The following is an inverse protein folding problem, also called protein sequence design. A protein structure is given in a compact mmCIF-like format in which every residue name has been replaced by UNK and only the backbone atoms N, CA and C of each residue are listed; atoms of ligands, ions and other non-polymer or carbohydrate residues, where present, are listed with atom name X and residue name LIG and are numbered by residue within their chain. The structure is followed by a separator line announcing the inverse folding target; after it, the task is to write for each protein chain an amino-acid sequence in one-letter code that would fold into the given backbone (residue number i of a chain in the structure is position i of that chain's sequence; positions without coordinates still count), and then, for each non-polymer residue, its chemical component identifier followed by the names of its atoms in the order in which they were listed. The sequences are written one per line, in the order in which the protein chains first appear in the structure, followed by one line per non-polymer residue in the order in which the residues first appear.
data_IF_610709365334
#
_entry.id   IF_610709365334
#
_cell.length_a   1.000
_cell.length_b   1.000
_cell.length_c   1.000
_cell.angle_alpha   90.00
_cell.angle_beta   90.00
_cell.angle_gamma   90.00
#
_symmetry.space_group_name_H-M   'P 1'
#
loop_
_entity.id
_entity.type
_entity.pdbx_description
1 polymer ?
#
# COMPACT_ATOMS: atom_id res chain seq x y z
N UNK A 1 34.34 -15.60 7.04
CA UNK A 1 33.27 -14.56 7.59
C UNK A 1 34.45 -13.44 8.27
N UNK A 2 34.37 -12.45 7.73
CA UNK A 2 35.00 -11.38 8.54
C UNK A 2 33.95 -11.09 9.76
N UNK A 3 34.76 -11.00 10.49
CA UNK A 3 34.27 -10.75 12.08
C UNK A 3 34.93 -9.04 12.59
N UNK A 4 34.36 -8.16 13.11
CA UNK A 4 34.44 -7.17 14.49
C UNK A 4 35.50 -7.97 15.66
N UNK A 5 37.06 -7.94 15.63
CA UNK A 5 37.37 -8.12 17.42
C UNK A 5 37.63 -7.24 18.12
N UNK A 6 37.23 -7.26 19.57
CA UNK A 6 37.14 -6.07 20.28
C UNK A 6 38.69 -5.76 20.18
N UNK A 7 39.01 -4.55 20.45
CA UNK A 7 40.40 -4.05 21.39
C UNK A 7 40.55 -4.11 22.79
N UNK A 8 41.47 -4.16 22.88
CA UNK A 8 41.53 -3.30 24.41
C UNK A 8 42.67 -2.75 24.92
N UNK A 9 43.05 -1.45 25.54
CA UNK A 9 43.76 -0.37 26.24
C UNK A 9 44.99 -1.28 26.59
N UNK A 10 46.06 -1.15 25.57
CA UNK A 10 47.32 -1.70 25.88
C UNK A 10 47.51 -3.20 26.56
N UNK A 11 46.66 -3.92 26.41
CA UNK A 11 46.96 -4.91 27.38
C UNK A 11 47.54 -5.70 27.43
N UNK A 12 48.53 -6.45 28.33
CA UNK A 12 49.55 -7.13 28.36
C UNK A 12 49.13 -8.51 29.55
N UNK A 13 49.81 -9.45 28.91
CA UNK A 13 49.40 -11.06 29.61
C UNK A 13 50.40 -11.72 29.68
N UNK A 14 51.00 -12.72 29.99
CA UNK A 14 51.40 -14.30 29.80
C UNK A 14 50.74 -15.30 29.40
N UNK A 15 51.33 -16.49 29.04
CA UNK A 15 50.90 -17.69 28.58
C UNK A 15 51.14 -18.39 30.00
N UNK A 16 49.98 -18.85 30.51
CA UNK A 16 49.70 -19.62 31.88
C UNK A 16 50.28 -20.42 31.93
N UNK A 17 50.25 -21.50 33.22
CA UNK A 17 51.20 -22.77 33.50
C UNK A 17 50.49 -24.05 32.33
N UNK A 18 51.61 -24.47 31.67
CA UNK A 18 51.59 -25.46 31.24
C UNK A 18 52.13 -24.90 29.42
N UNK A 19 52.02 -23.67 29.44
CA UNK A 19 52.68 -23.05 27.94
C UNK A 19 51.50 -23.32 26.96
N UNK A 20 51.72 -23.57 25.28
CA UNK A 20 51.05 -23.97 24.06
C UNK A 20 52.41 -24.73 23.54
N UNK A 21 51.33 -26.24 23.33
CA UNK A 21 52.55 -27.29 23.52
C UNK A 21 52.96 -27.39 21.62
N UNK A 22 52.10 -26.75 20.79
CA UNK A 22 52.52 -27.03 19.68
C UNK A 22 51.71 -25.79 18.81
N UNK A 23 52.02 -26.05 17.31
CA UNK A 23 51.28 -25.30 15.93
C UNK A 23 50.10 -25.95 16.41
N UNK A 24 49.43 -26.92 16.88
CA UNK A 24 47.88 -27.40 16.23
C UNK A 24 47.35 -26.79 17.88
N UNK A 25 47.96 -26.46 18.88
CA UNK A 25 46.70 -26.14 20.12
C UNK A 25 46.07 -25.13 19.28
N UNK A 26 44.89 -25.79 19.97
CA UNK A 26 43.72 -24.42 19.62
C UNK A 26 43.34 -23.50 20.80
N UNK A 27 44.00 -24.17 22.17
CA UNK A 27 43.24 -23.55 23.55
C UNK A 27 44.68 -22.81 24.10
N UNK A 28 44.72 -21.19 24.32
CA UNK A 28 46.05 -20.53 24.75
C UNK A 28 45.61 -20.50 25.71
N UNK A 29 46.13 -21.02 26.84
CA UNK A 29 45.85 -20.32 28.53
C UNK A 29 46.84 -19.07 28.71
N UNK A 30 46.04 -17.80 29.03
CA UNK A 30 46.82 -17.19 29.89
C UNK A 30 46.80 -17.15 31.37
N UNK A 31 48.04 -16.38 31.70
CA UNK A 31 48.20 -16.44 33.81
C UNK A 31 46.99 -15.82 34.42
N UNK A 32 46.37 -14.49 33.30
CA UNK A 32 45.50 -13.53 33.67
C UNK A 32 44.78 -13.37 32.34
N UNK A 33 42.97 -13.21 32.36
CA UNK A 33 42.48 -12.13 31.71
C UNK A 33 41.68 -10.73 32.27
N UNK A 34 42.52 -10.66 33.22
CA UNK A 34 41.94 -9.05 33.88
C UNK A 34 42.20 -7.87 33.20
N UNK A 35 40.94 -7.65 32.95
CA UNK A 35 41.02 -6.42 31.94
C UNK A 35 40.34 -6.69 30.37
N UNK A 36 40.05 -7.94 30.29
CA UNK A 36 39.26 -8.49 29.26
C UNK A 36 37.90 -8.70 29.04
N UNK A 37 37.19 -8.78 28.35
CA UNK A 37 35.33 -9.45 28.38
C UNK A 37 35.57 -10.89 27.99
N UNK A 38 34.94 -11.24 28.70
CA UNK A 38 34.37 -12.94 28.51
C UNK A 38 33.83 -13.01 27.73
N UNK A 39 33.75 -13.78 26.63
CA UNK A 39 33.03 -14.35 25.58
C UNK A 39 33.27 -13.54 23.93
N UNK A 40 34.35 -12.12 24.13
CA UNK A 40 34.37 -11.32 23.38
C UNK A 40 35.87 -12.16 22.83
N UNK A 41 35.76 -11.70 21.08
CA UNK A 41 37.15 -12.29 20.76
C UNK A 41 37.97 -11.37 19.92
N UNK A 42 39.26 -11.46 20.39
CA UNK A 42 40.72 -10.49 20.27
C UNK A 42 41.28 -11.98 19.48
N UNK A 43 42.55 -10.60 19.00
CA UNK A 43 43.48 -10.79 18.36
C UNK A 43 44.71 -10.86 19.44
N UNK A 44 45.76 -11.63 19.55
CA UNK A 44 46.68 -11.47 20.69
C UNK A 44 48.06 -11.81 19.68
N UNK A 45 49.07 -11.10 20.52
CA UNK A 45 50.20 -11.00 19.49
C UNK A 45 51.25 -11.90 20.81
N UNK A 46 51.64 -13.18 20.50
CA UNK A 46 52.37 -13.85 21.86
C UNK A 46 54.09 -13.60 21.43
N UNK A 47 54.89 -13.63 22.05
CA UNK A 47 56.12 -13.40 22.26
C UNK A 47 57.17 -12.65 21.29
N UNK A 48 56.31 -11.29 20.78
CA UNK A 48 56.98 -9.90 19.98
C UNK A 48 57.84 -9.73 20.32
N UNK A 49 57.54 -8.99 22.08
CA UNK A 49 59.20 -9.27 23.11
C UNK A 49 59.55 -9.79 24.10
N UNK A 50 60.66 -10.26 24.44
CA UNK A 50 60.88 -11.03 25.56
C UNK A 50 60.50 -10.30 27.01
N UNK A 51 60.71 -10.67 28.19
CA UNK A 51 60.01 -10.28 29.31
C UNK A 51 61.31 -8.83 30.12
N UNK A 52 62.06 -8.85 29.27
CA UNK A 52 62.89 -7.34 29.31
C UNK A 52 63.12 -6.49 27.70
N UNK A 53 61.60 -6.72 26.96
CA UNK A 53 61.24 -6.04 26.21
C UNK A 53 61.91 -5.93 24.95
N UNK A 54 62.99 -7.16 24.99
CA UNK A 54 63.88 -7.27 23.31
C UNK A 54 63.17 -7.46 22.66
N UNK A 55 63.06 -7.34 21.20
CA UNK A 55 62.08 -8.39 19.85
C UNK A 55 62.82 -9.78 19.58
N UNK A 56 61.93 -10.14 19.65
CA UNK A 56 62.01 -11.82 19.36
C UNK A 56 61.36 -12.22 18.27
N UNK A 57 61.64 -11.72 16.96
CA UNK A 57 60.94 -12.02 15.69
C UNK A 57 60.64 -13.56 15.39
N UNK A 58 61.92 -14.43 15.96
CA UNK A 58 61.35 -15.91 16.03
C UNK A 58 60.46 -16.61 16.54
N UNK A 59 60.00 -16.11 17.64
CA UNK A 59 59.13 -16.89 18.33
C UNK A 59 57.40 -16.01 17.82
N UNK A 60 58.11 -14.75 17.35
CA UNK A 60 56.41 -14.24 17.49
C UNK A 60 55.35 -14.75 16.53
N UNK A 61 54.25 -14.78 17.35
CA UNK A 61 53.29 -14.90 16.40
C UNK A 61 51.85 -14.27 16.83
N UNK A 62 51.05 -14.56 16.15
CA UNK A 62 49.09 -13.61 16.07
C UNK A 62 48.53 -14.48 16.02
N UNK A 63 47.84 -14.44 17.11
CA UNK A 63 46.53 -15.52 17.09
C UNK A 63 45.09 -14.99 17.45
N UNK A 64 44.21 -15.82 17.16
CA UNK A 64 42.65 -14.89 17.29
C UNK A 64 41.99 -16.25 17.45
N UNK A 65 40.96 -15.73 18.25
CA UNK A 65 40.35 -16.85 19.71
C UNK A 65 39.26 -16.08 19.99
N UNK A 66 38.79 -16.53 20.68
CA UNK A 66 37.48 -16.32 21.51
C UNK A 66 38.02 -16.11 23.43
N UNK A 67 37.83 -15.25 24.03
CA UNK A 67 37.96 -15.73 25.92
C UNK A 67 37.26 -15.86 26.51
N UNK A 68 37.57 -17.34 27.27
CA UNK A 68 36.82 -18.04 27.43
C UNK A 68 37.02 -18.51 28.91
N UNK A 69 37.47 -17.39 30.04
CA UNK A 69 37.55 -17.74 31.35
C UNK A 69 39.17 -16.92 31.47
N UNK A 70 39.85 -17.62 31.67
CA UNK A 70 41.46 -17.28 31.09
C UNK A 70 42.16 -18.23 30.18
N UNK A 71 41.15 -18.84 29.00
CA UNK A 71 42.07 -19.42 27.88
C UNK A 71 41.24 -18.23 26.64
N UNK A 72 42.00 -18.36 25.40
CA UNK A 72 41.78 -17.80 24.56
C UNK A 72 41.31 -19.66 23.89
N UNK A 73 40.08 -19.55 23.43
CA UNK A 73 39.54 -20.91 22.65
C UNK A 73 39.26 -21.33 21.34
N UNK A 74 39.46 -22.55 20.58
CA UNK A 74 39.05 -22.45 19.09
C UNK A 74 40.01 -21.03 18.26
N UNK A 75 41.31 -20.91 18.43
CA UNK A 75 41.93 -20.13 18.06
C UNK A 75 42.14 -20.74 16.70
N UNK A 76 42.39 -19.74 16.29
CA UNK A 76 43.35 -19.61 14.73
C UNK A 76 44.64 -19.86 15.08
N UNK A 77 45.46 -20.65 14.35
CA UNK A 77 46.99 -19.85 15.20
C UNK A 77 47.52 -19.41 13.83
N UNK A 78 48.88 -18.92 14.07
CA UNK A 78 49.83 -18.14 12.67
C UNK A 78 49.12 -17.46 12.07
N UNK A 79 47.94 -16.40 12.63
CA UNK A 79 47.14 -15.42 11.63
C UNK A 79 48.23 -14.44 11.07
N UNK A 80 49.66 -14.16 12.04
CA UNK A 80 50.55 -13.48 11.40
C UNK A 80 51.47 -14.57 12.08
N UNK A 81 53.11 -14.72 11.62
CA UNK A 81 53.75 -15.09 11.81
C UNK A 81 53.75 -16.97 11.71
N UNK A 82 54.53 -17.59 12.30
CA UNK A 82 54.43 -18.79 12.43
C UNK A 82 53.93 -19.51 13.89
N UNK A 83 52.99 -20.47 12.98
CA UNK A 83 52.13 -21.30 14.21
C UNK A 83 53.05 -22.26 15.21
N UNK A 84 53.60 -21.76 16.55
CA UNK A 84 54.26 -22.46 17.32
C UNK A 84 54.08 -23.03 18.76
N UNK A 85 55.10 -23.57 19.48
CA UNK A 85 54.98 -24.09 20.66
C UNK A 85 55.70 -22.71 21.64
N UNK A 86 54.79 -21.92 22.88
CA UNK A 86 54.75 -20.87 23.21
C UNK A 86 55.68 -21.19 25.12
N UNK A 87 56.31 -20.94 25.74
CA UNK A 87 56.41 -21.37 26.85
C UNK A 87 55.33 -20.79 27.77
N UNK A 88 55.86 -21.59 29.20
CA UNK A 88 54.67 -20.39 30.14
C UNK A 88 55.56 -18.72 30.31
N UNK A 89 54.72 -18.29 30.69
CA UNK A 89 55.68 -17.20 31.04
C UNK A 89 55.66 -15.75 29.77
N UNK A 90 55.82 -16.64 28.63
CA UNK A 90 56.14 -15.74 27.19
C UNK A 90 54.52 -14.59 27.24
N UNK A 91 55.12 -13.71 26.84
CA UNK A 91 54.50 -11.91 26.88
C UNK A 91 53.30 -12.37 26.01
N UNK A 92 51.96 -12.22 26.15
CA UNK A 92 50.96 -11.85 25.10
C UNK A 92 50.81 -9.97 25.12
N UNK A 93 49.75 -9.85 23.85
CA UNK A 93 49.61 -8.17 23.70
C UNK A 93 48.57 -8.64 23.15
N UNK A 94 47.05 -7.27 23.46
CA UNK A 94 46.87 -7.29 22.76
C UNK A 94 46.76 -5.83 21.45
N UNK A 95 47.45 -6.15 20.41
CA UNK A 95 48.12 -5.59 19.52
C UNK A 95 46.43 -4.89 17.94
N UNK A 96 46.88 -3.49 17.97
CA UNK A 96 46.35 -3.31 16.82
C UNK A 96 46.80 -3.48 15.19
N UNK A 97 46.86 -5.06 14.90
CA UNK A 97 47.59 -5.73 13.98
C UNK A 97 46.79 -5.20 12.45
N UNK A 98 47.89 -5.61 11.40
CA UNK A 98 47.14 -5.50 9.89
C UNK A 98 45.94 -6.49 9.58
N UNK A 99 46.34 -7.46 10.18
CA UNK A 99 44.95 -8.16 10.47
C UNK A 99 43.68 -7.45 10.89
N UNK A 100 43.99 -7.19 12.21
CA UNK A 100 42.98 -6.26 12.66
C UNK A 100 42.28 -5.42 11.86
N UNK A 101 42.94 -4.53 11.22
CA UNK A 101 42.59 -3.50 10.71
C UNK A 101 41.68 -3.88 9.35
N UNK A 102 42.62 -5.50 8.63
CA UNK A 102 41.79 -5.75 7.58
C UNK A 102 40.23 -6.39 7.19
N UNK A 103 40.31 -7.45 9.11
CA UNK A 103 39.05 -7.54 9.24
C UNK A 103 37.82 -6.53 8.99
N UNK A 104 37.98 -5.36 10.25
CA UNK A 104 37.42 -4.02 10.18
C UNK A 104 37.04 -3.21 8.93
N UNK A 105 37.70 -3.72 7.63
CA UNK A 105 37.96 -3.25 6.49
C UNK A 105 36.64 -4.30 5.36
N UNK A 106 37.19 -5.28 5.93
CA UNK A 106 36.16 -6.33 4.98
C UNK A 106 34.69 -6.63 5.36
N UNK A 107 34.81 -5.87 7.03
CA UNK A 107 33.01 -6.15 7.27
C UNK A 107 32.76 -4.78 7.19
N UNK A 108 32.99 -3.73 7.00
CA UNK A 108 32.87 -2.40 6.69
C UNK A 108 32.31 -2.38 4.76
N UNK A 109 33.14 -3.27 4.28
CA UNK A 109 32.84 -3.47 3.11
C UNK A 109 31.53 -4.20 2.21
N UNK A 110 30.89 -5.12 3.41
CA UNK A 110 29.55 -5.62 3.30
C UNK A 110 28.43 -4.79 2.90
N UNK A 111 28.69 -3.53 3.51
CA UNK A 111 27.64 -2.17 3.38
C UNK A 111 27.94 -0.87 2.64
N UNK A 112 29.46 -1.03 1.98
CA UNK A 112 29.72 0.06 1.74
C UNK A 112 30.67 -0.28 0.85
N UNK A 113 30.95 0.58 -0.58
CA UNK A 113 31.84 0.80 -1.70
C UNK A 113 32.90 1.03 -1.09
N UNK A 114 34.61 0.76 -1.81
CA UNK A 114 35.63 1.30 -1.92
C UNK A 114 35.62 2.88 -1.42
N UNK A 115 35.07 3.80 -2.29
CA UNK A 115 34.68 5.10 -2.06
C UNK A 115 34.44 5.88 -1.13
N UNK A 116 33.77 4.70 -0.30
CA UNK A 116 32.81 5.61 1.01
C UNK A 116 31.28 5.25 0.50
N UNK A 117 30.50 5.16 -0.58
CA UNK A 117 29.09 5.16 -0.67
C UNK A 117 28.99 3.85 -0.11
N UNK A 118 27.29 3.67 0.23
CA UNK A 118 26.40 2.73 0.30
C UNK A 118 26.66 2.00 -0.74
N UNK A 119 26.29 0.61 -0.56
CA UNK A 119 25.84 -0.28 -1.36
C UNK A 119 24.49 -0.49 -1.69
N UNK A 120 23.99 -1.64 -1.51
CA UNK A 120 22.57 -1.61 -1.86
C UNK A 120 21.92 -1.57 -0.06
N UNK A 121 21.30 -0.53 -0.12
CA UNK A 121 20.50 -0.29 1.33
C UNK A 121 19.37 -1.91 1.88
N UNK A 122 19.80 -2.36 2.27
CA UNK A 122 18.54 -3.41 2.95
C UNK A 122 18.24 -2.86 4.79
N UNK A 123 17.02 -2.61 4.79
CA UNK A 123 16.23 -2.01 5.74
C UNK A 123 14.85 -2.11 6.21
N UNK A 124 14.39 -2.67 7.67
CA UNK A 124 13.22 -2.64 7.49
C UNK A 124 12.53 -1.08 7.38
N UNK A 125 13.44 -0.18 8.15
CA UNK A 125 12.37 1.45 7.66
C UNK A 125 14.07 1.90 7.62
N UNK A 126 13.75 3.29 6.54
CA UNK A 126 14.64 4.32 6.03
C UNK A 126 14.30 5.69 6.32
N UNK A 127 14.64 6.19 7.41
CA UNK A 127 14.23 8.10 7.64
C UNK A 127 15.03 8.65 6.69
N UNK A 128 14.91 9.49 5.90
CA UNK A 128 15.18 10.04 4.67
C UNK A 128 15.24 11.74 5.26
N UNK A 129 15.74 12.61 5.80
CA UNK A 129 15.99 13.86 6.07
C UNK A 129 15.95 15.07 4.61
N UNK A 130 15.84 14.40 3.23
CA UNK A 130 15.90 14.54 2.33
C UNK A 130 15.69 13.90 0.99
N UNK A 131 15.84 14.11 -0.18
CA UNK A 131 14.98 13.97 -1.14
C UNK A 131 15.63 12.71 -1.73
N UNK A 132 15.11 11.55 -1.86
CA UNK A 132 15.72 10.07 -2.48
C UNK A 132 15.90 10.40 -3.94
N UNK A 133 16.60 10.76 -4.87
CA UNK A 133 16.59 10.66 -6.29
C UNK A 133 16.12 9.15 -6.90
N UNK A 134 15.38 9.23 -7.84
CA UNK A 134 14.86 8.16 -8.36
C UNK A 134 13.52 7.38 -8.07
N UNK A 135 12.88 8.23 -7.27
CA UNK A 135 11.24 8.02 -6.50
C UNK A 135 10.65 7.66 -6.91
N UNK A 136 10.19 6.71 -7.94
CA UNK A 136 8.86 7.03 -9.13
C UNK A 136 7.83 8.37 -9.00
N UNK A 137 7.32 8.23 -7.32
CA UNK A 137 6.58 9.27 -7.44
C UNK A 137 6.74 10.13 -6.19
N UNK A 138 6.54 11.50 -6.38
CA UNK A 138 7.20 12.13 -5.30
C UNK A 138 5.68 13.00 -4.93
N UNK A 139 4.78 12.84 -3.96
CA UNK A 139 3.80 13.83 -3.34
C UNK A 139 4.32 14.68 -2.14
N UNK A 140 4.79 15.55 -2.60
CA UNK A 140 4.93 16.74 -1.79
C UNK A 140 3.90 17.43 -1.46
N UNK A 141 3.65 17.69 -0.22
CA UNK A 141 2.22 18.00 0.41
C UNK A 141 2.50 19.82 0.47
N UNK A 142 2.77 20.53 -0.94
CA UNK A 142 3.41 21.82 -0.84
C UNK A 142 2.82 23.02 -0.22
N UNK A 143 3.01 23.54 0.70
CA UNK A 143 2.34 25.01 1.59
C UNK A 143 2.00 25.78 0.04
N UNK A 144 2.72 25.94 -1.19
CA UNK A 144 1.97 27.47 -1.98
C UNK A 144 1.81 26.31 -3.13
N UNK A 145 1.18 27.10 -4.37
CA UNK A 145 1.30 27.01 -5.82
C UNK A 145 2.68 26.42 -6.17
N UNK A 146 3.17 25.39 -6.72
CA UNK A 146 4.48 25.60 -7.30
C UNK A 146 4.79 26.27 -8.90
N UNK A 147 5.64 26.62 -9.30
CA UNK A 147 6.17 27.41 -10.12
C UNK A 147 5.94 26.57 -11.74
N UNK A 148 5.43 26.95 -12.52
CA UNK A 148 5.60 26.62 -13.99
C UNK A 148 6.36 26.05 -14.13
N UNK A 149 6.03 24.40 -14.59
CA UNK A 149 7.10 23.27 -14.82
C UNK A 149 7.65 23.25 -16.00
N UNK A 150 8.83 23.06 -16.35
CA UNK A 150 9.53 23.24 -18.01
C UNK A 150 9.12 22.45 -18.77
N UNK A 151 9.14 23.22 -20.10
CA UNK A 151 8.25 22.49 -21.13
C UNK A 151 8.86 20.69 -21.36
N UNK A 152 7.29 20.17 -21.88
CA UNK A 152 6.97 18.70 -22.15
C UNK A 152 7.29 18.15 -19.99
N UNK A 153 6.82 18.79 -19.21
CA UNK A 153 6.76 18.47 -17.94
C UNK A 153 5.37 18.50 -17.22
N UNK A 154 4.78 17.99 -16.19
CA UNK A 154 3.82 18.23 -15.65
C UNK A 154 4.31 18.22 -13.99
N UNK A 155 3.32 18.75 -13.38
CA UNK A 155 3.55 18.28 -11.85
C UNK A 155 2.42 17.98 -11.09
N UNK A 156 2.51 17.38 -10.30
CA UNK A 156 1.15 16.74 -9.67
C UNK A 156 1.21 17.18 -8.05
N UNK A 157 0.40 18.00 -7.74
CA UNK A 157 0.77 18.15 -5.95
C UNK A 157 -0.71 18.37 -5.22
N UNK A 158 -0.41 18.57 -3.88
CA UNK A 158 -1.46 18.66 -2.92
C UNK A 158 -1.18 20.47 -2.75
N UNK A 159 -2.84 21.06 -2.71
CA UNK A 159 -2.60 22.11 -1.77
C UNK A 159 -3.34 22.17 -0.55
N UNK A 160 -3.42 23.43 0.10
CA UNK A 160 -4.12 23.96 1.52
C UNK A 160 -5.35 22.94 1.39
N UNK A 161 -6.32 23.40 0.55
CA UNK A 161 -7.62 22.89 0.58
C UNK A 161 -7.97 21.62 0.95
N UNK A 162 -6.79 20.36 0.54
CA UNK A 162 -7.06 18.96 0.71
C UNK A 162 -6.98 18.37 -0.95
N UNK A 163 -6.92 19.15 -1.35
CA UNK A 163 -7.53 18.58 -3.22
C UNK A 163 -5.98 17.95 -3.84
N UNK A 164 -6.27 17.08 -4.80
CA UNK A 164 -4.49 17.10 -5.81
C UNK A 164 -5.20 18.08 -6.49
N UNK A 165 -3.75 18.17 -7.33
CA UNK A 165 -3.76 18.79 -8.46
C UNK A 165 -3.03 18.45 -9.66
N UNK A 166 -3.31 19.06 -10.86
CA UNK A 166 -2.50 18.63 -11.67
C UNK A 166 -2.04 20.66 -12.68
N UNK A 167 -0.49 20.24 -13.18
CA UNK A 167 -0.33 21.45 -13.61
C UNK A 167 0.64 21.33 -14.55
N UNK A 168 0.18 22.00 -15.82
CA UNK A 168 1.25 21.89 -17.00
C UNK A 168 2.16 22.92 -17.53
N UNK A 169 3.08 22.24 -18.24
CA UNK A 169 4.51 23.51 -18.90
C UNK A 169 3.75 24.70 -19.49
N UNK A 170 2.33 25.05 -19.58
CA UNK A 170 1.82 26.68 -19.90
C UNK A 170 1.26 26.93 -18.72
N UNK A 171 1.82 26.34 -17.46
CA UNK A 171 0.96 27.07 -16.62
C UNK A 171 -0.39 26.83 -16.09
N UNK A 172 -0.91 25.91 -16.74
CA UNK A 172 -2.16 26.02 -16.58
C UNK A 172 -2.41 24.70 -15.37
N UNK A 173 -3.45 25.66 -14.36
CA UNK A 173 -3.60 24.43 -13.44
C UNK A 173 -5.05 23.71 -13.45
N UNK A 174 -5.23 22.48 -12.60
CA UNK A 174 -6.56 21.91 -12.81
C UNK A 174 -6.27 21.05 -11.67
N UNK A 175 -7.19 21.16 -10.98
CA UNK A 175 -7.96 20.77 -9.83
C UNK A 175 -8.18 18.72 -10.20
N UNK A 176 -7.52 18.21 -9.60
CA UNK A 176 -8.09 16.36 -10.06
C UNK A 176 -9.38 16.58 -9.15
N UNK A 177 -10.63 16.05 -10.52
CA UNK A 177 -11.55 15.52 -9.65
C UNK A 177 -11.43 14.24 -10.25
N UNK A 178 -11.52 12.74 -9.39
CA UNK A 178 -11.93 11.57 -10.03
C UNK A 178 -13.59 11.93 -10.51
N UNK A 179 -13.48 11.69 -11.58
CA UNK A 179 -14.65 12.08 -12.60
C UNK A 179 -15.90 10.95 -12.15
N UNK A 180 -17.46 11.69 -11.36
CA UNK A 180 -18.12 10.69 -11.91
C UNK A 180 -18.58 10.84 -12.73
N UNK A 181 -18.75 11.80 -13.84
CA UNK A 181 -18.79 11.90 -15.52
C UNK A 181 -18.51 13.83 -15.27
N UNK A 182 -17.20 14.06 -16.88
CA UNK A 182 -17.18 14.96 -17.03
C UNK A 182 -17.87 15.78 -17.93
N UNK A 183 -17.66 16.97 -18.25
CA UNK A 183 -18.76 17.02 -19.19
C UNK A 183 -18.12 17.12 -20.70
N UNK A 184 -19.16 16.63 -21.38
CA UNK A 184 -19.02 15.99 -23.20
C UNK A 184 -18.17 14.55 -23.13
N UNK A 185 -18.05 14.04 -21.65
CA UNK A 185 -17.93 12.71 -21.12
C UNK A 185 -18.63 12.00 -21.04
N UNK A 186 -18.90 10.58 -21.86
CA UNK A 186 -20.27 9.84 -21.53
C UNK A 186 -19.42 8.40 -20.94
N UNK A 187 -20.02 8.09 -19.82
CA UNK A 187 -20.40 7.08 -18.96
C UNK A 187 -20.74 6.21 -20.08
N UNK A 188 -19.67 5.02 -19.72
CA UNK A 188 -19.82 4.06 -21.62
C UNK A 188 -20.04 2.93 -20.49
N UNK A 189 -20.88 1.79 -20.94
CA UNK A 189 -21.58 0.45 -20.23
C UNK A 189 -21.32 -0.16 -21.72
N UNK A 190 -20.67 -1.27 -21.71
CA UNK A 190 -20.93 -2.31 -22.37
C UNK A 190 -22.59 -3.13 -23.00
N UNK A 191 -23.51 -3.30 -23.86
CA UNK A 191 -24.25 -4.15 -24.09
C UNK A 191 -24.18 -5.44 -23.83
N UNK A 192 -25.13 -6.58 -24.25
CA UNK A 192 -24.67 -7.84 -23.77
C UNK A 192 -23.99 -8.24 -25.38
N UNK A 193 -23.74 -7.59 -26.37
CA UNK A 193 -23.08 -7.79 -27.55
C UNK A 193 -21.47 -7.54 -26.78
N UNK A 194 -21.11 -6.73 -26.38
CA UNK A 194 -19.72 -6.02 -25.84
C UNK A 194 -19.87 -4.53 -26.59
N UNK A 195 -20.75 -4.66 -26.90
CA UNK A 195 -20.56 -3.15 -27.96
C UNK A 195 -20.58 -2.07 -26.52
N UNK A 196 -19.49 -1.25 -26.65
CA UNK A 196 -19.94 0.36 -25.49
C UNK A 196 -20.70 1.29 -26.06
N UNK A 197 -21.27 1.64 -25.25
CA UNK A 197 -22.83 2.60 -25.42
C UNK A 197 -22.75 3.62 -24.55
N UNK A 198 -23.05 4.95 -24.86
CA UNK A 198 -23.18 6.41 -23.78
C UNK A 198 -24.45 5.79 -23.07
N UNK A 199 -24.16 5.63 -21.95
CA UNK A 199 -25.75 5.37 -20.75
C UNK A 199 -26.31 6.52 -20.19
N UNK A 200 -25.11 7.43 -19.60
CA UNK A 200 -25.60 8.75 -19.42
C UNK A 200 -24.15 9.74 -19.90
N UNK A 201 -24.39 11.09 -20.21
CA UNK A 201 -23.58 12.33 -20.25
C UNK A 201 -24.03 13.62 -19.77
N UNK A 202 -23.14 14.42 -19.59
CA UNK A 202 -23.60 15.71 -19.62
C UNK A 202 -23.26 16.75 -21.07
N UNK A 203 -23.85 16.95 -21.13
CA UNK A 203 -23.92 17.30 -23.32
C UNK A 203 -23.18 18.97 -22.95
N UNK A 204 -22.74 19.92 -23.65
CA UNK A 204 -22.27 20.89 -23.92
C UNK A 204 -22.94 22.03 -23.24
N UNK A 205 -24.24 21.74 -23.06
CA UNK A 205 -25.46 22.94 -22.84
C UNK A 205 -25.87 22.41 -21.21
N UNK A 206 -25.07 21.58 -20.35
CA UNK A 206 -24.97 20.79 -19.42
C UNK A 206 -26.60 20.19 -18.61
N UNK A 207 -26.81 19.89 -19.72
CA UNK A 207 -27.81 18.93 -19.69
C UNK A 207 -27.64 17.08 -19.56
N UNK A 208 -28.34 16.48 -18.88
CA UNK A 208 -27.97 15.20 -18.55
C UNK A 208 -29.08 14.51 -19.67
N UNK A 209 -27.78 14.35 -20.36
CA UNK A 209 -28.62 13.06 -21.92
C UNK A 209 -28.26 11.50 -20.85
N UNK A 210 -29.41 10.54 -20.70
CA UNK A 210 -29.37 9.49 -20.40
C UNK A 210 -29.93 8.76 -21.37
N UNK A 211 -28.96 7.99 -22.23
CA UNK A 211 -28.78 6.95 -23.13
C UNK A 211 -28.83 7.59 -24.63
N UNK A 212 -27.88 6.88 -25.45
CA UNK A 212 -27.68 6.56 -27.04
C UNK A 212 -29.37 6.53 -28.08
N UNK A 213 -29.46 6.83 -28.65
CA UNK A 213 -30.49 6.38 -29.54
C UNK A 213 -31.18 4.45 -29.64
N UNK A 214 -30.67 4.19 -29.10
CA UNK A 214 -30.85 2.83 -28.87
C UNK A 214 -30.91 1.92 -27.25
N UNK A 215 -31.06 2.88 -26.00
CA UNK A 215 -31.79 2.50 -25.13
C UNK A 215 -33.38 2.18 -25.26
N UNK A 216 -33.37 0.66 -24.92
CA UNK A 216 -35.09 0.24 -25.31
C UNK A 216 -36.42 1.06 -24.36
N UNK A 217 -35.35 0.98 -23.06
CA UNK A 217 -36.19 2.36 -21.80
C UNK A 217 -35.74 2.87 -21.09
N UNK A 218 -35.73 3.56 -21.02
CA UNK A 218 -35.49 4.75 -20.00
C UNK A 218 -36.68 4.87 -18.66
N UNK A 219 -35.83 3.56 -17.75
CA UNK A 219 -36.96 3.12 -16.45
C UNK A 219 -36.51 4.27 -15.00
N UNK A 220 -37.37 5.20 -14.85
CA UNK A 220 -37.05 5.95 -13.83
C UNK A 220 -38.04 5.06 -12.63
N UNK A 221 -37.53 4.64 -11.73
CA UNK A 221 -38.31 3.29 -10.92
C UNK A 221 -38.82 4.47 -10.28
N UNK A 222 -40.07 5.04 -10.56
CA UNK A 222 -41.28 5.67 -9.91
C UNK A 222 -42.11 4.58 -8.70
N UNK A 223 -42.28 4.64 -7.81
CA UNK A 223 -42.96 4.22 -6.78
C UNK A 223 -44.48 4.13 -7.76
N UNK A 224 -44.53 2.52 -8.35
CA UNK A 224 -45.84 2.55 -8.71
C UNK A 224 -46.86 2.94 -7.69
N UNK A 225 -47.95 4.16 -8.76
CA UNK A 225 -49.37 4.00 -8.32
C UNK A 225 -50.40 3.19 -9.28
N UNK A 226 -51.02 2.16 -8.41
CA UNK A 226 -52.23 1.48 -8.93
C UNK A 226 -53.03 2.21 -9.49
N UNK A 227 -53.74 2.15 -10.57
CA UNK A 227 -54.76 2.74 -10.96
C UNK A 227 -55.44 1.68 -12.36
N UNK A 228 -56.62 2.14 -12.70
CA UNK A 228 -57.08 1.43 -13.75
C UNK A 228 -58.49 2.64 -14.44
N UNK A 229 -58.99 2.25 -15.35
CA UNK A 229 -59.72 3.19 -16.09
C UNK A 229 -60.55 2.35 -17.06
N UNK A 230 -61.54 1.76 -16.96
CA UNK A 230 -62.86 1.33 -17.81
C UNK A 230 -63.73 2.23 -17.96
N UNK A 231 -64.64 1.71 -19.46
CA UNK A 231 -65.38 2.54 -19.95
C UNK A 231 -66.64 1.82 -20.43
N UNK A 232 -67.67 1.80 -20.57
CA UNK A 232 -68.39 0.98 -21.86
C UNK A 232 -68.07 1.38 -22.95
N UNK A 233 -68.19 0.73 -24.02
CA UNK A 233 -68.11 0.97 -25.42
C UNK A 233 -68.60 1.64 -26.27
N UNK A 234 -70.36 1.77 -26.04
CA UNK A 234 -71.25 2.10 -26.45
C UNK A 234 -72.82 2.73 -25.39
N UNK A 235 -73.53 2.75 -25.95
CA UNK A 235 -74.47 3.33 -24.91
C UNK A 235 -75.31 2.20 -24.76
N UNK A 236 -75.60 2.40 -22.91
CA UNK A 236 -76.41 1.99 -22.25
C UNK A 236 -77.89 2.23 -22.01
N UNK A 237 -78.52 1.26 -22.28
CA UNK A 237 -79.98 1.46 -22.04
C UNK A 237 -80.29 0.98 -20.53
N UNK A 238 -80.57 1.66 -19.53
CA UNK A 238 -81.20 1.75 -18.40
C UNK A 238 -82.84 1.75 -17.85
N UNK A 239 -83.54 1.15 -17.55
CA UNK A 239 -84.79 1.13 -17.11
C UNK A 239 -85.18 2.33 -15.64
N UNK A 240 -86.06 3.33 -16.17
CA UNK A 240 -86.22 4.38 -15.33
C UNK A 240 -86.87 4.00 -14.32
N UNK A 241 -86.78 4.13 -12.58
CA UNK A 241 -87.37 4.10 -11.42
C UNK A 241 -86.42 2.33 -11.09
N UNK A 242 -85.57 1.99 -11.40
CA UNK A 242 -85.01 1.17 -10.81
C UNK A 242 -83.62 1.63 -10.31
N UNK A 243 -82.87 0.52 -9.53
CA UNK A 243 -81.07 0.91 -9.05
C UNK A 243 -80.69 -0.24 -10.36
N UNK A 244 -79.77 0.32 -11.51
CA UNK A 244 -79.05 -0.60 -12.40
C UNK A 244 -77.24 -0.44 -11.71
N UNK A 245 -76.93 -1.38 -11.86
CA UNK A 245 -75.08 -0.78 -11.95
C UNK A 245 -74.90 -0.94 -13.13
N UNK A 246 -73.67 -0.14 -13.69
CA UNK A 246 -73.83 -0.06 -15.01
C UNK A 246 -72.32 -0.68 -15.27
N UNK A 247 -72.76 -1.35 -16.42
CA UNK A 247 -71.62 -2.46 -17.24
C UNK A 247 -70.49 -1.44 -17.59
N UNK A 248 -69.09 -1.72 -17.86
CA UNK A 248 -67.98 -1.29 -18.36
C UNK A 248 -66.82 -2.11 -18.73
N UNK A 249 -67.53 -2.33 -19.95
CA UNK A 249 -66.96 -3.78 -20.97
C UNK A 249 -65.78 -3.74 -21.30
N UNK A 250 -65.44 -2.45 -21.34
CA UNK A 250 -63.83 -2.02 -21.65
C UNK A 250 -62.71 -1.40 -21.00
N UNK A 251 -62.12 -2.48 -20.73
CA UNK A 251 -60.77 -1.56 -19.77
C UNK A 251 -59.79 -0.18 -20.76
N UNK A 252 -59.87 0.94 -20.68
CA UNK A 252 -58.51 1.40 -21.22
C UNK A 252 -57.11 1.57 -20.80
N UNK A 253 -56.66 0.74 -19.24
CA UNK A 253 -55.78 1.19 -19.18
C UNK A 253 -55.81 0.17 -17.54
N UNK A 254 -55.17 -0.54 -17.24
CA UNK A 254 -55.18 -1.12 -15.35
C UNK A 254 -53.61 -1.51 -15.36
N UNK A 255 -53.29 -0.80 -14.42
CA UNK A 255 -51.42 -1.09 -14.01
C UNK A 255 -51.21 -2.39 -13.72
N UNK A 256 -52.32 -3.12 -12.91
CA UNK A 256 -52.18 -4.13 -11.60
C UNK A 256 -53.36 -5.15 -11.76
N UNK A 257 -54.30 -5.18 -12.57
CA UNK A 257 -55.19 -5.82 -12.53
C UNK A 257 -56.58 -5.46 -11.37
N UNK A 258 -56.60 -3.92 -11.27
CA UNK A 258 -57.52 -3.64 -10.53
C UNK A 258 -59.06 -3.49 -10.90
N UNK A 259 -58.96 -3.41 -12.43
CA UNK A 259 -60.35 -3.89 -12.90
C UNK A 259 -60.77 -5.21 -13.44
N UNK A 260 -62.29 -5.63 -13.05
CA UNK A 260 -62.05 -6.81 -13.92
C UNK A 260 -63.14 -7.01 -15.09
N UNK A 261 -63.43 -6.71 -15.92
CA UNK A 261 -64.35 -6.64 -17.11
C UNK A 261 -65.71 -7.06 -16.91
N UNK A 262 -64.91 -8.63 -16.41
CA UNK A 262 -66.53 -10.09 -16.63
C UNK A 262 -66.85 -9.43 -15.30
N UNK A 263 -66.52 -8.78 -13.89
CA UNK A 263 -67.38 -8.79 -12.62
C UNK A 263 -67.86 -7.38 -12.46
N UNK A 264 -67.54 -6.28 -13.34
CA UNK A 264 -67.96 -4.87 -13.37
C UNK A 264 -67.57 -3.84 -12.03
N UNK A 265 -66.57 -4.57 -11.19
CA UNK A 265 -66.06 -4.31 -10.08
C UNK A 265 -64.52 -3.84 -10.01
N UNK A 266 -64.36 -2.77 -9.32
CA UNK A 266 -63.03 -2.79 -8.83
C UNK A 266 -62.33 -3.27 -7.44
N UNK A 267 -61.16 -4.39 -7.76
CA UNK A 267 -61.18 -4.70 -6.63
C UNK A 267 -59.71 -4.22 -5.89
N UNK A 268 -59.90 -3.71 -5.12
CA UNK A 268 -58.27 -3.03 -3.97
C UNK A 268 -57.66 -4.13 -3.87
N UNK A 269 -56.43 -4.03 -4.28
CA UNK A 269 -55.24 -4.86 -3.97
C UNK A 269 -54.27 -4.96 -3.02
N UNK A 270 -54.12 -3.33 -2.63
CA UNK A 270 -53.31 -2.95 -1.47
C UNK A 270 -54.30 -1.80 -0.91
N UNK A 271 -53.96 -1.66 1.08
CA UNK A 271 -54.94 -0.69 1.62
C UNK A 271 -54.27 0.64 1.56
N UNK A 272 -55.12 1.58 1.39
CA UNK A 272 -54.34 2.68 1.45
C UNK A 272 -55.83 3.93 0.81
N UNK A 273 -55.33 5.06 0.42
CA UNK A 273 -56.77 6.09 -0.08
C UNK A 273 -56.27 6.58 -1.33
N UNK A 274 -57.76 6.13 -2.53
CA UNK A 274 -57.78 5.73 -3.69
C UNK A 274 -58.60 7.19 -3.97
N UNK A 275 -58.20 7.51 -5.27
CA UNK A 275 -59.33 8.45 -5.61
C UNK A 275 -60.05 8.16 -6.85
N UNK A 276 -61.95 8.29 -6.84
CA UNK A 276 -62.37 7.27 -7.84
C UNK A 276 -63.03 8.33 -8.83
N UNK A 277 -63.06 8.88 -9.42
CA UNK A 277 -63.66 9.84 -10.88
C UNK A 277 -64.63 8.91 -11.89
N UNK A 278 -65.69 9.47 -11.90
CA UNK A 278 -66.81 8.75 -12.73
C UNK A 278 -67.75 9.58 -13.69
N UNK A 279 -67.71 9.89 -14.98
CA UNK A 279 -68.29 10.39 -16.20
C UNK A 279 -69.49 9.59 -17.05
N UNK A 280 -70.69 10.05 -16.53
CA UNK A 280 -71.89 9.77 -17.14
C UNK A 280 -72.26 11.00 -18.36
N UNK A 281 -72.21 10.65 -19.45
CA UNK A 281 -72.80 11.03 -20.85
C UNK A 281 -73.84 10.47 -20.99
N UNK A 282 -75.48 11.37 -20.01
CA UNK A 282 -76.68 10.87 -21.13
C UNK A 282 -77.69 11.30 -22.48
N UNK A 283 -78.19 10.45 -23.24
CA UNK A 283 -78.35 10.91 -24.39
C UNK A 283 -79.54 12.03 -24.30
N UNK A 284 -79.24 12.92 -24.76
CA UNK A 284 -80.03 14.43 -25.51
C UNK A 284 -81.84 14.21 -25.07
N UNK A 285 -82.53 14.20 -23.88
CA UNK A 285 -83.59 14.60 -23.81
C UNK A 285 -84.26 15.95 -23.62
N UNK A 286 -85.42 16.10 -24.14
CA UNK A 286 -85.78 17.43 -24.46
C UNK A 286 -86.44 17.73 -23.23
N UNK A 287 -86.51 17.26 -21.85
CA UNK A 287 -87.02 17.55 -20.37
C UNK A 287 -85.93 17.66 -19.23
N UNK A 288 -84.69 18.57 -19.45
CA UNK A 288 -84.42 19.07 -18.58
C UNK A 288 -83.95 18.51 -17.06
N UNK A 289 -84.38 17.32 -17.14
CA UNK A 289 -84.51 16.65 -15.74
C UNK A 289 -83.34 15.09 -15.69
N UNK A 290 -82.58 15.41 -15.08
CA UNK A 290 -81.93 13.48 -15.39
C UNK A 290 -81.40 13.42 -13.58
#
# INVERSE_FOLDING_TARGET
MSRIYKAASNWTGTIGTGGVADATTTTIPLSSATGLTNGEYYVMSIDRVDASGNKTPSKWEVVAGQLSGTNLVSCTRGVEGTAQAHSAGAVVEVLMTATHWNELKSYLEVEHNSDGTHSDITATTVTSTGQVAGSIIRLDEQSSTPSTPSSGKAIVYVKSDGYLYYKDDAGVERRYYPPIVDNDVAYQAKDGSGTARQVAKINASDVLEVGDSNLSRIAFNTVYTEGAKAYYSTTQNVVGGTTTTLSLDTEAWDTNGLYTPSNNYIEIQTAGKYFIDAQILWSTNSNGYR
#
